data_IF_986107474901
#
_entry.id   IF_986107474901
#
_cell.length_a   1.000
_cell.length_b   1.000
_cell.length_c   1.000
_cell.angle_alpha   90.00
_cell.angle_beta   90.00
_cell.angle_gamma   90.00
#
_symmetry.space_group_name_H-M   'P 1'
#
loop_
_entity.id
_entity.type
_entity.pdbx_description
1 polymer ?
#
# COMPACT_ATOMS: atom_id res chain seq x y z
N UNK A 1 -18.96 -0.82 -5.24
CA UNK A 1 -17.61 -1.71 -4.78
C UNK A 1 -16.62 -2.12 -5.84
N UNK A 2 -17.02 -2.69 -7.05
CA UNK A 2 -16.07 -3.15 -7.66
C UNK A 2 -15.59 -2.43 -9.01
N UNK A 3 -15.99 -1.07 -9.43
CA UNK A 3 -15.19 0.16 -9.73
C UNK A 3 -13.99 0.35 -8.78
N UNK A 4 -14.33 0.23 -7.79
CA UNK A 4 -13.20 0.54 -6.62
C UNK A 4 -12.07 -0.68 -6.59
N UNK A 5 -12.46 -1.56 -6.39
CA UNK A 5 -11.48 -2.70 -6.59
C UNK A 5 -10.91 -2.78 -7.76
N UNK A 6 -11.07 -2.29 -8.66
CA UNK A 6 -10.47 -1.67 -10.19
C UNK A 6 -9.42 -1.19 -10.55
N UNK A 7 -9.77 0.19 -9.75
CA UNK A 7 -8.67 1.25 -9.40
C UNK A 7 -7.78 0.78 -8.20
N UNK A 8 -7.80 -0.31 -7.29
CA UNK A 8 -7.15 -0.49 -6.67
C UNK A 8 -6.03 -1.45 -7.35
N UNK A 9 -6.68 -2.22 -7.88
CA UNK A 9 -5.85 -2.92 -9.02
C UNK A 9 -5.11 -3.02 -9.78
N UNK A 10 -5.41 -2.12 -10.45
CA UNK A 10 -4.75 -0.86 -11.24
C UNK A 10 -3.36 -0.34 -10.42
N UNK A 11 -2.08 -0.89 -10.99
CA UNK A 11 -0.81 -0.77 -10.62
C UNK A 11 -0.70 0.82 -10.86
N UNK A 12 -1.02 1.48 -11.87
CA UNK A 12 -0.45 2.98 -12.19
C UNK A 12 -1.49 4.00 -11.63
N UNK A 13 -2.60 3.48 -12.02
CA UNK A 13 -3.87 4.73 -10.86
C UNK A 13 -4.37 4.77 -9.49
N UNK A 14 -3.41 3.29 -8.74
CA UNK A 14 -3.56 3.08 -7.37
C UNK A 14 -2.16 3.74 -6.85
N UNK A 15 -0.85 3.31 -7.81
CA UNK A 15 0.22 4.13 -7.58
C UNK A 15 0.38 5.45 -7.17
N UNK A 16 -0.15 6.19 -8.15
CA UNK A 16 -0.36 7.83 -8.52
C UNK A 16 -1.41 7.95 -7.35
N UNK A 17 -2.81 7.62 -6.97
CA UNK A 17 -3.21 7.88 -5.63
C UNK A 17 -2.45 8.18 -4.53
N UNK A 18 -0.98 7.25 -4.17
CA UNK A 18 -0.72 6.83 -2.59
C UNK A 18 0.31 8.35 -3.16
N UNK A 19 1.07 8.54 -4.32
CA UNK A 19 1.91 9.40 -4.70
C UNK A 19 1.62 10.59 -3.94
N UNK A 20 0.19 10.72 -4.63
CA UNK A 20 -0.48 12.44 -4.51
C UNK A 20 -1.41 12.24 -3.16
N UNK A 21 -1.58 11.55 -2.64
CA UNK A 21 -2.18 11.27 -1.34
C UNK A 21 -1.97 10.84 -0.10
N UNK A 22 -0.86 9.95 -0.14
CA UNK A 22 -0.16 9.26 0.78
C UNK A 22 1.05 8.83 0.68
N UNK A 23 2.41 9.81 0.42
CA UNK A 23 3.46 9.86 -0.52
C UNK A 23 4.22 8.75 0.34
N UNK A 24 3.92 8.91 2.22
CA UNK A 24 4.94 8.19 2.78
C UNK A 24 4.79 6.20 2.33
N UNK A 25 3.38 5.84 2.41
CA UNK A 25 3.20 4.92 1.84
C UNK A 25 3.68 4.68 0.56
N UNK A 26 3.50 5.13 -0.41
CA UNK A 26 4.06 4.91 -1.49
C UNK A 26 5.70 4.56 -1.36
N UNK A 27 5.98 5.96 -0.77
CA UNK A 27 7.58 5.59 -0.61
C UNK A 27 7.82 4.60 0.18
N UNK A 28 7.34 3.82 1.56
CA UNK A 28 7.28 2.62 1.86
C UNK A 28 7.15 1.44 0.97
N UNK A 29 6.55 1.90 0.11
CA UNK A 29 6.30 0.88 -0.80
C UNK A 29 5.19 -0.12 -0.92
N UNK A 30 4.13 0.50 0.00
CA UNK A 30 2.40 -0.15 0.14
C UNK A 30 2.14 -1.03 -0.86
N UNK A 31 1.60 -2.14 -0.95
CA UNK A 31 1.37 -2.57 -2.37
C UNK A 31 0.09 -3.80 -1.35
N UNK A 32 -1.08 -3.46 -2.07
CA UNK A 32 -2.23 -4.52 -1.70
C UNK A 32 -2.31 -5.75 -2.60
N UNK A 33 -2.30 -6.70 -1.66
CA UNK A 33 -2.56 -8.26 -2.23
C UNK A 33 -3.57 -9.23 -2.24
N UNK A 34 -4.11 -8.99 -1.52
CA UNK A 34 -5.76 -9.43 -1.30
C UNK A 34 -6.65 -8.26 -1.27
N UNK A 35 -8.00 -8.16 -1.59
CA UNK A 35 -8.65 -7.10 -1.01
C UNK A 35 -10.02 -7.60 -1.31
N UNK A 36 -11.16 -7.83 0.02
CA UNK A 36 -12.70 -8.18 -0.17
C UNK A 36 -13.18 -7.27 0.87
N UNK A 37 -14.46 -7.51 0.79
CA UNK A 37 -15.62 -6.64 1.71
C UNK A 37 -15.21 -6.61 2.90
N UNK A 38 -14.75 -5.75 3.70
CA UNK A 38 -14.24 -5.48 5.06
C UNK A 38 -13.22 -6.01 5.31
N UNK A 39 -12.63 -6.43 4.41
CA UNK A 39 -10.94 -6.87 4.72
C UNK A 39 -10.07 -6.39 3.55
N UNK A 40 -8.83 -5.47 3.94
CA UNK A 40 -7.79 -5.36 2.62
C UNK A 40 -6.50 -6.52 3.44
N UNK A 41 -5.82 -6.68 2.67
CA UNK A 41 -4.10 -7.69 3.16
C UNK A 41 -3.13 -6.54 2.30
N UNK A 42 -2.25 -6.10 2.88
CA UNK A 42 -1.33 -4.88 2.16
C UNK A 42 0.12 -5.79 2.22
N UNK A 43 0.85 -5.69 1.72
CA UNK A 43 2.51 -6.04 2.18
C UNK A 43 3.06 -4.85 2.03
N UNK A 44 4.65 -4.91 3.15
CA UNK A 44 5.18 -3.36 2.89
C UNK A 44 6.64 -4.17 2.60
N UNK A 45 7.85 -3.75 1.65
CA UNK A 45 9.20 -4.50 1.34
C UNK A 45 9.81 -4.03 2.92
N UNK A 46 10.58 -4.92 3.68
CA UNK A 46 11.16 -4.38 4.98
C UNK A 46 12.51 -3.59 4.43
N UNK A 47 12.76 -2.55 4.62
CA UNK A 47 13.63 -1.07 3.44
C UNK A 47 14.00 -0.58 5.09
N UNK A 48 15.06 0.59 4.66
CA UNK A 48 15.15 1.79 5.85
C UNK A 48 13.62 2.92 6.04
N UNK A 49 12.84 2.78 5.53
CA UNK A 49 11.76 3.71 5.31
C UNK A 49 10.65 2.59 6.21
N UNK A 50 10.73 1.21 6.39
CA UNK A 50 9.63 0.35 7.39
C UNK A 50 10.54 -0.04 8.48
N UNK A 51 12.08 -0.02 8.51
CA UNK A 51 12.37 -0.53 9.67
C UNK A 51 12.18 0.34 10.94
N UNK A 52 11.85 -0.19 12.01
CA UNK A 52 12.18 0.65 13.42
C UNK A 52 13.32 0.66 13.92
N UNK A 53 13.60 2.12 14.32
CA UNK A 53 15.10 2.21 14.49
C UNK A 53 15.34 1.93 15.85
N UNK A 54 14.36 1.02 16.87
CA UNK A 54 14.80 0.33 18.24
C UNK A 54 14.91 -0.99 17.45
N UNK A 55 15.01 -1.97 16.72
CA UNK A 55 15.05 -2.99 16.34
C UNK A 55 14.28 -4.02 17.45
N UNK A 56 13.56 -3.60 17.72
CA UNK A 56 12.31 -4.14 18.27
C UNK A 56 11.35 -5.55 17.12
N UNK A 57 11.65 -6.79 17.94
CA UNK A 57 11.03 -7.80 16.84
C UNK A 57 9.58 -8.19 17.42
#
# INVERSE_FOLDING_TARGET
MDEFIKLVRNRWKFGFFLFSKLPAAWLAGVRVKHLEPGKAEVTVPYKWLSQNPFRST
#
